data_IF_432121265636
#
_entry.id   IF_432121265636
#
_cell.length_a   1.000
_cell.length_b   1.000
_cell.length_c   1.000
_cell.angle_alpha   90.00
_cell.angle_beta   90.00
_cell.angle_gamma   90.00
#
_symmetry.space_group_name_H-M   'P 1'
#
loop_
_entity.id
_entity.type
_entity.pdbx_description
1 polymer ?
#
# COMPACT_ATOMS: atom_id res chain seq x y z
N UNK A 1 5.49 48.32 -37.12
CA UNK A 1 5.34 47.60 -36.15
C UNK A 1 5.77 46.35 -35.40
N UNK A 2 6.66 46.61 -34.47
CA UNK A 2 6.95 45.05 -33.79
C UNK A 2 5.55 44.60 -33.40
N UNK A 3 5.39 43.47 -33.23
CA UNK A 3 4.85 42.77 -32.70
C UNK A 3 5.61 42.42 -31.52
N UNK A 4 4.93 42.54 -30.31
CA UNK A 4 5.71 41.83 -28.85
C UNK A 4 6.13 40.43 -29.59
N UNK A 5 7.27 39.69 -29.45
CA UNK A 5 7.55 38.36 -29.35
C UNK A 5 6.87 37.35 -27.70
N UNK A 6 5.69 36.99 -27.83
CA UNK A 6 5.55 36.10 -27.14
C UNK A 6 6.27 35.12 -26.50
N UNK A 7 7.13 34.71 -24.97
CA UNK A 7 8.01 33.60 -25.51
C UNK A 7 6.89 32.65 -25.17
N UNK A 8 7.12 31.50 -25.58
CA UNK A 8 6.77 30.36 -25.57
C UNK A 8 6.54 29.95 -24.08
N UNK A 9 5.05 29.82 -23.71
CA UNK A 9 4.70 29.50 -22.47
C UNK A 9 5.54 28.08 -22.20
N UNK A 10 5.69 27.27 -20.82
CA UNK A 10 6.69 26.67 -20.49
C UNK A 10 5.69 25.31 -20.98
N UNK A 11 6.33 24.31 -21.63
CA UNK A 11 5.87 22.98 -21.62
C UNK A 11 5.35 22.69 -20.39
N UNK A 12 3.88 22.45 -19.97
CA UNK A 12 3.81 21.69 -19.39
C UNK A 12 4.24 20.70 -18.80
N UNK A 13 4.87 20.02 -18.22
CA UNK A 13 5.87 18.93 -17.49
C UNK A 13 4.58 17.81 -17.02
N UNK A 14 3.90 17.26 -17.72
CA UNK A 14 3.09 16.38 -17.13
C UNK A 14 3.65 15.24 -16.50
N UNK A 15 3.59 15.88 -15.08
CA UNK A 15 4.30 14.32 -14.03
C UNK A 15 3.11 13.73 -13.89
N UNK A 16 3.23 12.53 -14.23
CA UNK A 16 2.33 11.51 -14.02
C UNK A 16 2.80 10.93 -12.51
N UNK A 17 2.50 11.54 -11.52
CA UNK A 17 2.46 10.97 -10.35
C UNK A 17 1.78 9.37 -9.67
N UNK A 18 2.72 8.68 -10.05
CA UNK A 18 2.37 7.29 -9.94
C UNK A 18 2.47 7.22 -8.06
N UNK A 19 1.33 7.02 -7.63
CA UNK A 19 0.51 6.65 -6.41
C UNK A 19 1.22 5.86 -6.09
N UNK A 20 2.50 4.77 -5.56
CA UNK A 20 2.55 3.85 -5.17
C UNK A 20 1.43 3.26 -4.52
N UNK A 21 1.30 2.10 -4.14
CA UNK A 21 0.37 1.26 -3.02
C UNK A 21 0.99 1.53 -1.53
N UNK A 22 0.20 1.93 -0.66
CA UNK A 22 1.53 2.11 0.47
C UNK A 22 1.42 0.89 1.08
N UNK A 23 2.66 0.12 1.28
CA UNK A 23 2.89 -1.01 2.09
C UNK A 23 2.76 -1.34 2.99
N UNK A 24 3.03 -0.13 4.14
CA UNK A 24 2.76 -0.59 5.60
C UNK A 24 1.26 -0.03 6.29
N UNK A 25 0.14 -0.11 5.59
CA UNK A 25 -0.64 -0.09 6.71
C UNK A 25 -1.18 -1.71 6.19
N UNK A 26 -0.87 -2.65 5.49
CA UNK A 26 -0.79 -4.17 4.85
C UNK A 26 -0.09 -4.55 6.32
N UNK A 27 1.55 -4.67 6.40
CA UNK A 27 2.55 -4.81 7.29
C UNK A 27 2.08 -4.53 8.84
N UNK A 28 1.86 -3.54 8.93
CA UNK A 28 1.22 -3.20 10.38
C UNK A 28 -0.22 -4.15 10.93
N UNK A 29 -1.09 -4.26 10.20
CA UNK A 29 -2.01 -4.90 10.24
C UNK A 29 -2.09 -6.63 10.40
N UNK A 30 -0.64 -7.40 9.51
CA UNK A 30 -0.70 -8.35 9.87
C UNK A 30 -0.19 -8.53 11.41
N UNK A 31 0.93 -7.72 11.19
CA UNK A 31 1.94 -7.91 12.83
C UNK A 31 0.88 -7.64 14.06
N UNK A 32 0.02 -6.65 13.54
CA UNK A 32 -0.88 -6.14 14.73
C UNK A 32 -1.68 -7.42 14.93
N UNK A 33 -2.20 -8.31 13.93
CA UNK A 33 -3.26 -9.55 14.23
C UNK A 33 -2.02 -10.62 14.96
N UNK A 34 -1.03 -10.82 14.47
CA UNK A 34 -0.20 -11.70 15.02
C UNK A 34 0.26 -11.81 16.44
N UNK A 35 0.67 -10.36 16.69
CA UNK A 35 0.42 -9.73 18.19
C UNK A 35 -0.24 -9.91 19.25
N UNK A 36 -1.51 -9.95 18.93
CA UNK A 36 -2.73 -10.59 19.36
C UNK A 36 -3.00 -12.10 19.53
N UNK A 37 -3.01 -12.99 18.48
CA UNK A 37 -2.78 -14.01 18.52
C UNK A 37 -1.64 -14.79 19.55
N UNK A 38 -0.55 -13.75 19.59
CA UNK A 38 0.39 -14.53 20.45
C UNK A 38 -0.07 -13.89 21.88
N UNK A 39 0.18 -13.14 22.61
CA UNK A 39 -0.74 -12.72 23.68
C UNK A 39 -2.17 -13.45 24.06
N UNK A 40 -3.15 -13.65 23.40
CA UNK A 40 -4.21 -14.77 23.37
C UNK A 40 -3.51 -16.06 23.97
N UNK A 41 -2.65 -16.40 22.67
CA UNK A 41 -2.13 -17.90 23.32
C UNK A 41 -0.95 -18.10 24.41
N UNK A 42 -0.71 -16.81 24.69
CA UNK A 42 0.07 -16.52 26.40
C UNK A 42 -0.26 -16.46 27.53
N UNK A 43 -1.66 -16.05 27.32
CA UNK A 43 -2.14 -15.83 28.56
C UNK A 43 -3.48 -16.82 28.83
N UNK A 44 -3.72 -17.47 27.96
CA UNK A 44 -4.62 -19.43 27.55
C UNK A 44 -4.42 -20.02 28.24
N UNK A 45 -2.92 -20.08 27.77
CA UNK A 45 -1.89 -21.52 28.13
C UNK A 45 -1.45 -21.67 29.49
N UNK A 46 -2.05 -22.83 30.09
CA UNK A 46 -1.42 -23.33 31.33
C UNK A 46 -0.42 -22.72 32.07
N UNK A 47 -0.52 -22.09 33.05
CA UNK A 47 1.10 -21.85 33.34
C UNK A 47 2.12 -22.63 33.99
N UNK A 48 2.85 -22.76 32.81
CA UNK A 48 4.49 -23.42 32.99
C UNK A 48 5.12 -23.17 34.31
N UNK A 49 5.30 -24.44 35.41
CA UNK A 49 6.61 -24.24 36.26
C UNK A 49 7.66 -24.20 35.76
N UNK A 50 7.84 -24.40 34.58
CA UNK A 50 9.33 -24.07 33.91
C UNK A 50 9.62 -22.51 33.13
N UNK A 51 9.20 -22.12 32.69
CA UNK A 51 9.08 -20.85 31.77
C UNK A 51 8.34 -20.05 32.66
N UNK A 52 8.51 -18.73 32.51
CA UNK A 52 7.45 -17.55 32.97
C UNK A 52 6.57 -17.69 31.73
N UNK A 53 5.35 -16.97 32.26
CA UNK A 53 4.25 -16.57 31.41
C UNK A 53 4.68 -15.38 30.58
N UNK A 54 6.28 -14.52 30.80
CA UNK A 54 6.63 -13.41 29.67
C UNK A 54 7.53 -13.86 28.43
N UNK A 55 8.34 -15.15 29.07
CA UNK A 55 9.10 -15.42 28.59
C UNK A 55 8.13 -16.53 27.30
N UNK A 56 7.34 -17.23 27.56
CA UNK A 56 6.49 -17.80 26.53
C UNK A 56 5.54 -16.54 25.52
N UNK A 57 5.34 -15.77 26.00
CA UNK A 57 4.89 -14.55 25.14
C UNK A 57 5.63 -14.15 24.39
N UNK A 58 6.78 -13.85 25.29
CA UNK A 58 7.79 -13.35 24.07
C UNK A 58 8.18 -14.12 23.01
N UNK A 59 8.55 -15.54 23.07
CA UNK A 59 8.69 -15.89 21.61
C UNK A 59 7.55 -16.45 21.17
N UNK A 60 6.60 -16.72 21.65
CA UNK A 60 5.25 -16.30 20.56
C UNK A 60 4.54 -15.36 20.43
N UNK A 61 5.24 -13.89 20.84
CA UNK A 61 5.30 -12.84 19.94
C UNK A 61 6.10 -12.68 18.81
N UNK A 62 7.67 -12.95 18.78
CA UNK A 62 8.27 -13.31 17.75
C UNK A 62 7.88 -14.18 16.27
N UNK A 63 7.33 -15.56 16.85
CA UNK A 63 6.96 -16.33 15.97
C UNK A 63 5.66 -15.88 15.30
N UNK A 64 4.92 -15.00 15.92
CA UNK A 64 3.34 -15.39 15.30
C UNK A 64 3.49 -13.63 14.89
N UNK A 65 4.37 -12.84 15.61
CA UNK A 65 4.65 -11.43 14.84
C UNK A 65 5.29 -11.84 13.06
N UNK A 66 6.32 -12.87 13.05
CA UNK A 66 6.99 -12.76 11.40
C UNK A 66 6.11 -13.55 10.68
N UNK A 67 4.74 -14.47 11.21
CA UNK A 67 3.67 -15.03 10.70
C UNK A 67 3.33 -14.09 10.08
N UNK A 68 2.61 -13.18 11.14
CA UNK A 68 1.70 -11.98 11.01
C UNK A 68 2.09 -11.26 9.74
N UNK A 69 3.25 -10.85 10.02
CA UNK A 69 3.94 -10.11 9.10
C UNK A 69 4.31 -10.45 7.66
N UNK A 70 4.90 -11.27 7.86
CA UNK A 70 4.65 -12.34 6.57
C UNK A 70 3.31 -12.35 5.42
N UNK A 71 2.31 -12.84 6.34
CA UNK A 71 1.13 -12.92 5.81
C UNK A 71 0.24 -12.01 5.34
N UNK A 72 0.87 -10.32 6.25
CA UNK A 72 0.54 -8.77 5.53
C UNK A 72 1.38 -8.70 4.45
N UNK A 73 1.99 -8.94 4.58
CA UNK A 73 3.14 -8.71 2.88
C UNK A 73 2.67 -9.85 2.03
N UNK A 74 2.25 -10.98 2.18
CA UNK A 74 1.81 -12.01 0.68
C UNK A 74 0.37 -10.91 0.44
N UNK A 75 -0.81 -10.37 1.49
CA UNK A 75 -1.84 -9.65 1.11
C UNK A 75 -1.86 -8.43 0.40
N UNK A 76 -0.53 -7.78 0.67
CA UNK A 76 0.16 -6.54 -0.01
C UNK A 76 0.29 -7.05 -1.66
N UNK A 77 0.95 -7.83 -1.76
CA UNK A 77 1.67 -8.14 -2.82
C UNK A 77 0.29 -8.67 -4.01
N UNK A 78 -0.70 -8.88 -3.10
CA UNK A 78 -2.20 -9.34 -4.45
C UNK A 78 -2.81 -7.89 -4.11
N UNK A 79 -2.98 -7.11 -2.95
CA UNK A 79 -3.44 -5.96 -3.21
C UNK A 79 -2.41 -4.45 -4.04
N UNK A 80 -1.34 -4.75 -4.40
CA UNK A 80 -0.70 -3.98 -5.46
C UNK A 80 -0.81 -4.59 -6.74
N UNK A 81 -0.77 -6.24 -7.10
CA UNK A 81 -1.16 -6.65 -8.29
C UNK A 81 -2.29 -6.19 -8.98
N UNK A 82 -3.29 -5.83 -7.69
CA UNK A 82 -5.02 -5.59 -8.12
C UNK A 82 -4.37 -3.93 -8.69
N UNK A 83 -3.99 -3.13 -7.71
CA UNK A 83 -4.20 -1.93 -8.21
C UNK A 83 -2.94 -1.34 -8.96
N UNK A 84 -2.21 -2.16 -8.91
CA UNK A 84 -1.47 -2.10 -10.98
C UNK A 84 -2.85 -2.11 -12.19
N UNK A 85 -2.91 -3.42 -11.99
CA UNK A 85 -4.08 -3.19 -12.90
C UNK A 85 -5.20 -2.51 -13.26
N UNK A 86 -5.39 -1.92 -12.16
CA UNK A 86 -6.73 -1.05 -11.78
C UNK A 86 -6.83 0.35 -12.57
N UNK A 87 -5.47 0.83 -11.83
CA UNK A 87 -4.52 2.45 -12.07
C UNK A 87 -4.26 2.42 -14.00
N UNK A 88 -4.21 1.05 -14.86
CA UNK A 88 -3.99 0.87 -16.15
C UNK A 88 -5.44 1.17 -16.56
N UNK A 89 -6.34 1.00 -15.95
CA UNK A 89 -7.80 0.94 -16.71
C UNK A 89 -8.15 2.61 -16.69
N UNK A 90 -8.31 3.12 -15.03
CA UNK A 90 -8.60 4.54 -14.80
C UNK A 90 -7.40 5.65 -15.96
N UNK A 91 -6.71 4.97 -16.39
CA UNK A 91 -5.70 6.14 -17.21
C UNK A 91 -6.25 5.98 -18.69
N UNK A 92 -7.04 5.03 -19.14
CA UNK A 92 -7.54 5.29 -19.90
C UNK A 92 -8.64 5.79 -20.66
N UNK A 93 -9.36 6.31 -19.64
CA UNK A 93 -10.71 6.54 -19.36
C UNK A 93 -10.46 8.54 -19.60
N UNK A 94 -9.43 8.78 -18.88
CA UNK A 94 -9.07 9.86 -18.56
C UNK A 94 -8.40 11.02 -20.01
N UNK A 95 -8.61 10.03 -21.38
CA UNK A 95 -7.67 10.65 -22.20
C UNK A 95 -8.70 10.89 -23.36
N UNK A 96 -10.02 10.16 -23.37
CA UNK A 96 -10.65 10.18 -24.75
C UNK A 96 -11.78 11.09 -24.56
N UNK A 97 -11.98 12.34 -24.06
CA UNK A 97 -13.20 13.32 -23.64
C UNK A 97 -12.96 15.10 -24.06
N UNK A 98 -12.11 15.50 -24.39
CA UNK A 98 -11.05 16.50 -25.06
C UNK A 98 -10.50 17.45 -26.30
N UNK A 99 -10.58 16.43 -27.04
CA UNK A 99 -9.81 17.02 -28.11
C UNK A 99 -10.89 17.09 -29.55
N UNK A 100 -12.02 17.40 -29.64
CA UNK A 100 -13.03 17.48 -30.58
C UNK A 100 -13.98 18.57 -30.13
N UNK A 101 -13.78 19.71 -29.52
CA UNK A 101 -14.22 21.00 -30.39
C UNK A 101 -13.68 21.82 -30.96
N UNK A 102 -12.50 21.70 -31.49
CA UNK A 102 -11.85 22.47 -33.08
C UNK A 102 -11.89 21.77 -34.24
N UNK A 103 -13.21 22.13 -34.80
CA UNK A 103 -13.62 21.30 -36.03
C UNK A 103 -15.12 22.78 -36.35
N UNK A 104 -15.37 24.06 -36.03
CA UNK A 104 -15.58 24.90 -36.83
C UNK A 104 -15.13 25.34 -37.63
N UNK A 105 -15.28 24.93 -39.07
CA UNK A 105 -14.68 25.82 -40.42
C UNK A 105 -15.46 25.36 -41.31
#
# INVERSE_FOLDING_TARGET
>A
MDSPETPPAPDSIDVEVRRSPKFWPFLGAGAFVGVLVALISAYTGEPSTEFTRGAVAGFLLVIFGVIGVAVGAVAYLIADKVASKKARRTRAELIDDDTHHASDA
#
